data_IF_466928333531
#
_entry.id   IF_466928333531
#
_cell.length_a   1.000
_cell.length_b   1.000
_cell.length_c   1.000
_cell.angle_alpha   90.00
_cell.angle_beta   90.00
_cell.angle_gamma   90.00
#
_symmetry.space_group_name_H-M   'P 1'
#
loop_
_entity.id
_entity.type
_entity.pdbx_description
1 polymer ?
#
# COMPACT_ATOMS: atom_id res chain seq x y z
N UNK A 1 6.25 -15.32 7.79
CA UNK A 1 6.43 -15.95 9.26
C UNK A 1 7.16 -14.80 9.99
N UNK A 2 7.77 -13.76 9.81
CA UNK A 2 8.68 -13.08 10.81
C UNK A 2 7.80 -12.15 11.48
N UNK A 3 6.77 -11.47 11.39
CA UNK A 3 5.72 -10.51 11.85
C UNK A 3 5.42 -10.36 13.34
N UNK A 4 4.32 -12.35 13.40
CA UNK A 4 3.71 -12.64 14.48
C UNK A 4 5.06 -12.73 15.61
N UNK A 5 6.42 -12.92 15.67
CA UNK A 5 7.66 -12.81 16.77
C UNK A 5 7.99 -11.53 16.76
N UNK A 6 7.78 -10.65 15.75
CA UNK A 6 8.11 -8.88 15.85
C UNK A 6 6.83 -8.02 16.54
N UNK A 7 5.31 -8.61 16.34
CA UNK A 7 4.46 -8.07 17.29
C UNK A 7 4.44 -8.13 18.49
N UNK A 8 4.34 -9.77 19.31
CA UNK A 8 4.38 -10.57 20.32
C UNK A 8 5.80 -9.17 21.35
N UNK A 9 6.72 -9.38 20.87
CA UNK A 9 8.21 -8.79 20.84
C UNK A 9 7.91 -6.94 21.66
N UNK A 10 6.84 -6.31 20.34
CA UNK A 10 6.82 -5.19 20.72
C UNK A 10 5.64 -5.23 21.82
N UNK A 11 4.64 -6.10 21.93
CA UNK A 11 3.12 -5.96 23.37
C UNK A 11 4.19 -6.19 24.51
N UNK A 12 5.27 -7.48 24.55
CA UNK A 12 6.03 -7.36 26.32
C UNK A 12 6.94 -5.83 26.20
N UNK A 13 7.18 -5.43 25.33
CA UNK A 13 8.06 -4.13 25.69
C UNK A 13 6.86 -2.98 26.02
N UNK A 14 6.16 -2.73 25.67
CA UNK A 14 5.22 -2.21 25.64
C UNK A 14 4.55 -2.29 27.45
N UNK A 15 4.15 -3.44 27.46
CA UNK A 15 3.66 -4.31 28.84
C UNK A 15 4.85 -3.57 30.14
N UNK A 16 5.88 -4.10 29.54
CA UNK A 16 6.68 -3.71 31.12
C UNK A 16 7.20 -2.06 31.27
N UNK A 17 7.27 -1.14 30.01
CA UNK A 17 6.78 0.46 30.00
C UNK A 17 5.46 1.26 30.66
N UNK A 18 5.13 0.04 30.60
CA UNK A 18 3.50 0.15 31.82
C UNK A 18 3.65 0.26 32.56
N UNK A 19 4.50 -0.97 33.24
CA UNK A 19 4.62 -1.52 34.50
C UNK A 19 6.21 -0.83 35.41
N UNK A 20 6.11 0.66 34.50
CA UNK A 20 7.19 1.55 35.51
C UNK A 20 8.48 1.54 34.89
N UNK A 21 8.76 0.04 33.55
CA UNK A 21 10.02 -0.46 33.70
C UNK A 21 10.25 1.08 32.44
N UNK A 22 11.88 1.72 32.48
CA UNK A 22 12.30 2.92 31.58
C UNK A 22 12.75 2.18 30.26
N UNK A 23 12.94 2.66 29.21
CA UNK A 23 12.92 2.43 28.31
C UNK A 23 14.43 1.98 27.69
N UNK A 24 15.33 2.71 28.86
CA UNK A 24 16.68 1.58 28.53
C UNK A 24 16.70 0.42 29.39
N UNK A 25 15.95 0.44 30.51
CA UNK A 25 15.81 -0.96 31.31
C UNK A 25 14.75 -2.51 30.48
N UNK A 26 14.04 -1.67 29.55
CA UNK A 26 13.13 -2.45 28.81
C UNK A 26 13.70 -3.17 27.39
N UNK A 27 14.90 -2.25 26.65
CA UNK A 27 15.99 -2.26 26.19
C UNK A 27 16.88 -3.66 26.19
N UNK A 28 16.80 -3.11 27.44
CA UNK A 28 18.04 -4.48 28.18
C UNK A 28 17.44 -5.90 28.00
N UNK A 29 16.09 -5.89 28.70
CA UNK A 29 15.86 -6.79 29.23
C UNK A 29 15.25 -7.85 28.03
N UNK A 30 15.21 -7.19 26.80
CA UNK A 30 14.13 -7.98 25.84
C UNK A 30 15.42 -8.28 24.34
N UNK A 31 16.85 -7.38 24.50
CA UNK A 31 17.97 -7.23 24.11
C UNK A 31 17.49 -6.76 22.72
N UNK A 32 17.11 -5.83 22.67
CA UNK A 32 16.75 -4.63 21.61
C UNK A 32 17.21 -3.13 21.38
N UNK A 33 17.47 -2.53 20.74
CA UNK A 33 17.94 -1.24 20.43
C UNK A 33 17.30 -0.42 21.32
N UNK A 34 17.93 0.57 22.20
CA UNK A 34 17.34 1.72 23.03
C UNK A 34 16.53 2.56 21.88
N UNK A 35 17.08 3.08 21.04
CA UNK A 35 16.15 3.92 19.99
C UNK A 35 15.37 3.23 19.82
N UNK A 36 15.18 2.16 19.00
CA UNK A 36 13.91 1.06 19.05
C UNK A 36 12.84 1.17 19.91
N UNK A 37 13.30 1.14 21.08
CA UNK A 37 12.22 0.74 22.58
C UNK A 37 11.47 1.99 22.22
N UNK A 38 12.50 3.26 22.41
CA UNK A 38 12.00 4.88 22.66
C UNK A 38 11.12 4.90 21.42
N UNK A 39 10.94 4.83 20.04
CA UNK A 39 9.99 4.48 19.12
C UNK A 39 9.11 4.23 19.31
N UNK A 40 9.21 2.91 19.60
CA UNK A 40 7.94 1.92 20.21
C UNK A 40 7.06 2.59 21.04
N UNK A 41 7.35 3.02 22.34
CA UNK A 41 7.16 3.70 23.82
C UNK A 41 6.33 5.14 23.61
N UNK A 42 6.94 6.10 21.69
CA UNK A 42 6.67 6.83 21.88
C UNK A 42 5.34 6.84 20.55
N UNK A 43 5.42 5.62 20.07
CA UNK A 43 4.36 5.60 19.09
C UNK A 43 3.05 5.00 20.00
N UNK A 44 2.99 4.09 20.85
CA UNK A 44 2.17 3.67 21.56
C UNK A 44 1.26 5.02 22.47
N UNK A 45 2.18 5.86 23.24
CA UNK A 45 1.45 6.96 23.65
C UNK A 45 0.58 7.76 22.44
N UNK A 46 0.80 8.29 21.16
CA UNK A 46 0.34 8.55 20.14
C UNK A 46 -1.09 7.89 19.63
N UNK A 47 -1.31 6.52 20.48
CA UNK A 47 -2.52 5.89 20.38
C UNK A 47 -2.33 4.83 18.80
N UNK A 48 -0.76 4.98 18.39
CA UNK A 48 -0.11 3.58 17.41
C UNK A 48 0.05 2.12 17.77
N UNK A 49 -0.51 1.54 18.62
CA UNK A 49 -0.19 0.17 18.58
C UNK A 49 0.39 -0.86 17.69
N UNK A 50 -0.10 -0.84 16.65
CA UNK A 50 0.76 -1.14 15.62
C UNK A 50 1.73 -0.86 14.92
N UNK A 51 2.17 -1.23 14.48
CA UNK A 51 3.76 -0.82 13.30
C UNK A 51 2.99 0.06 11.62
N UNK A 52 3.22 0.79 11.42
CA UNK A 52 3.00 1.52 10.23
C UNK A 52 2.93 0.63 9.18
N UNK A 53 2.32 0.38 8.38
CA UNK A 53 2.40 -0.49 7.37
C UNK A 53 3.79 -0.54 6.33
N UNK A 54 4.75 -1.50 6.81
CA UNK A 54 6.23 -1.86 6.32
C UNK A 54 6.19 -2.13 5.00
N UNK A 55 6.37 -0.93 4.16
CA UNK A 55 6.65 -1.38 2.82
C UNK A 55 5.88 -0.65 1.46
N UNK A 56 5.90 -0.18 0.67
CA UNK A 56 5.65 0.75 -0.55
C UNK A 56 4.04 0.98 0.17
N UNK A 57 3.70 2.64 0.09
CA UNK A 57 3.09 2.81 0.64
C UNK A 57 1.46 2.10 -0.51
N UNK A 58 0.36 1.72 -0.04
CA UNK A 58 -1.33 1.21 -0.85
C UNK A 58 -1.34 3.04 -1.63
N UNK A 59 -1.43 3.01 -2.84
CA UNK A 59 -1.19 4.39 -3.54
C UNK A 59 -0.70 4.08 -4.82
N UNK A 60 -1.40 4.62 -5.52
CA UNK A 60 -1.00 4.84 -6.81
C UNK A 60 -1.55 6.14 -7.21
N UNK A 61 -0.73 7.49 -7.85
CA UNK A 61 -1.40 8.88 -8.15
C UNK A 61 -2.09 9.00 -9.15
N UNK A 62 -3.00 7.04 -9.74
CA UNK A 62 -3.93 7.31 -10.92
C UNK A 62 -5.06 6.69 -10.06
N UNK A 63 -4.94 6.39 -8.67
CA UNK A 63 -6.50 6.07 -7.55
C UNK A 63 -7.15 7.58 -8.13
N UNK A 64 -6.42 8.89 -8.11
CA UNK A 64 -6.98 9.94 -7.83
C UNK A 64 -8.00 10.54 -9.27
N UNK A 65 -7.41 9.97 -10.27
CA UNK A 65 -7.84 9.66 -11.53
C UNK A 65 -8.15 8.68 -12.42
N UNK A 66 -9.38 7.96 -11.56
CA UNK A 66 -9.69 6.01 -11.95
C UNK A 66 -11.00 6.20 -12.44
N UNK A 67 -11.57 7.78 -12.35
CA UNK A 67 -13.34 7.43 -13.19
C UNK A 67 -12.77 8.09 -14.72
N UNK A 68 -11.52 8.50 -14.26
CA UNK A 68 -11.14 9.11 -16.01
C UNK A 68 -10.66 8.39 -16.38
N UNK A 69 -10.00 7.78 -16.42
CA UNK A 69 -8.82 6.33 -16.86
C UNK A 69 -10.52 5.39 -17.56
N UNK A 70 -11.14 4.79 -16.55
CA UNK A 70 -12.43 3.99 -16.70
C UNK A 70 -13.01 4.54 -17.60
N UNK A 71 -13.32 5.93 -17.59
CA UNK A 71 -14.27 6.63 -19.20
C UNK A 71 -13.86 6.27 -20.14
N UNK A 72 -12.44 6.90 -20.06
CA UNK A 72 -11.47 7.00 -21.33
C UNK A 72 -11.27 5.41 -21.65
N UNK A 73 -11.72 4.45 -21.18
CA UNK A 73 -11.70 3.06 -21.63
C UNK A 73 -13.18 2.60 -22.08
N UNK A 74 -14.14 2.96 -21.20
CA UNK A 74 -15.78 2.60 -21.89
C UNK A 74 -15.62 3.76 -23.26
N UNK A 75 -15.61 4.67 -23.48
CA UNK A 75 -15.69 5.92 -24.71
C UNK A 75 -15.13 5.14 -25.86
N UNK A 76 -14.10 4.65 -25.53
CA UNK A 76 -12.68 4.23 -26.77
C UNK A 76 -12.46 2.67 -26.49
N UNK A 77 -13.05 1.47 -27.10
CA UNK A 77 -12.50 0.23 -26.50
C UNK A 77 -11.46 0.13 -27.32
N UNK A 78 -10.53 0.24 -28.41
CA UNK A 78 -9.25 0.48 -29.17
C UNK A 78 -8.29 1.29 -28.62
N UNK A 79 -8.13 1.60 -27.44
CA UNK A 79 -7.00 1.98 -27.06
C UNK A 79 -5.89 1.34 -26.40
N UNK A 80 -4.87 1.47 -26.89
CA UNK A 80 -3.78 0.61 -26.95
C UNK A 80 -2.63 1.68 -25.60
N UNK A 81 -2.04 0.65 -24.70
CA UNK A 81 -1.63 1.70 -23.49
C UNK A 81 -0.92 2.60 -23.68
N UNK A 82 0.05 2.56 -24.95
CA UNK A 82 0.88 4.01 -25.01
C UNK A 82 0.11 5.28 -25.24
N UNK A 83 -1.07 4.86 -26.01
CA UNK A 83 -2.05 6.45 -26.52
C UNK A 83 -2.61 6.56 -25.20
N UNK A 84 -3.15 5.65 -24.52
CA UNK A 84 -3.52 6.30 -22.81
C UNK A 84 -2.35 6.54 -22.16
N UNK A 85 -1.12 6.62 -21.93
CA UNK A 85 -0.11 7.13 -21.57
C UNK A 85 0.06 8.41 -22.25
N UNK A 86 0.18 8.85 -23.73
CA UNK A 86 -0.09 9.96 -24.30
C UNK A 86 -1.36 10.87 -23.87
N UNK A 87 -2.32 10.45 -23.65
CA UNK A 87 -3.41 10.95 -23.41
C UNK A 87 -3.07 11.55 -21.54
N UNK A 88 -2.87 10.94 -20.88
CA UNK A 88 -2.58 11.28 -19.35
C UNK A 88 -0.99 12.43 -19.19
N UNK A 89 -0.72 12.20 -20.25
CA UNK A 89 0.22 13.32 -20.16
C UNK A 89 0.45 14.51 -20.48
N UNK A 90 -0.83 14.83 -21.45
CA UNK A 90 -1.28 16.17 -21.68
C UNK A 90 -2.25 16.93 -20.20
N UNK A 91 -2.33 15.52 -19.09
CA UNK A 91 -2.82 16.33 -18.05
C UNK A 91 -1.13 16.72 -17.12
N UNK A 92 -1.05 17.66 -16.38
CA UNK A 92 0.09 18.13 -15.47
C UNK A 92 -0.35 17.63 -14.24
N UNK A 93 -0.92 16.21 -13.67
CA UNK A 93 -0.89 15.68 -12.47
C UNK A 93 -0.61 14.30 -12.69
N UNK A 94 -0.30 13.73 -13.92
CA UNK A 94 -0.06 12.35 -14.24
C UNK A 94 1.12 12.05 -15.20
N UNK A 95 2.45 12.73 -14.80
CA UNK A 95 3.28 12.07 -15.51
C UNK A 95 3.56 10.46 -15.33
N UNK A 96 3.03 9.39 -16.08
CA UNK A 96 3.48 8.12 -15.59
C UNK A 96 3.55 7.50 -16.85
N UNK A 97 4.42 6.59 -16.68
CA UNK A 97 5.17 5.43 -17.30
C UNK A 97 4.53 4.20 -17.66
N UNK A 98 4.45 3.58 -18.80
CA UNK A 98 3.73 2.67 -19.61
C UNK A 98 3.53 1.32 -18.98
N UNK A 99 4.51 1.31 -17.96
CA UNK A 99 4.67 0.30 -16.99
C UNK A 99 4.07 0.10 -16.10
N UNK A 100 3.75 1.67 -15.07
CA UNK A 100 3.15 1.87 -13.99
C UNK A 100 1.74 1.87 -14.37
N UNK A 101 0.92 2.01 -15.23
CA UNK A 101 -0.32 2.27 -15.73
C UNK A 101 -0.89 0.57 -15.71
N UNK A 102 0.01 -0.34 -16.71
CA UNK A 102 -0.13 -1.78 -16.60
C UNK A 102 -0.27 -2.11 -15.29
N UNK A 103 0.62 -1.87 -14.30
CA UNK A 103 0.48 -2.88 -13.12
C UNK A 103 -0.66 -1.85 -12.13
N UNK A 104 -1.24 -0.81 -12.68
CA UNK A 104 -2.15 -0.46 -12.13
C UNK A 104 -3.67 -1.02 -12.60
N UNK A 105 -3.82 -1.00 -13.62
CA UNK A 105 -4.90 -1.32 -14.58
C UNK A 105 -4.84 -3.02 -14.48
N UNK A 106 -3.94 -3.48 -14.07
CA UNK A 106 -3.97 -5.00 -13.75
C UNK A 106 -4.10 -5.03 -12.45
N UNK A 107 -4.02 -4.62 -11.40
CA UNK A 107 -4.76 -5.06 -9.97
C UNK A 107 -6.20 -4.53 -9.91
N UNK A 108 -6.49 -3.98 -11.17
CA UNK A 108 -7.85 -3.67 -11.18
C UNK A 108 -8.73 -4.49 -11.74
N UNK A 109 -7.97 -5.59 -12.43
CA UNK A 109 -8.70 -6.61 -13.15
C UNK A 109 -8.28 -6.36 -14.30
N UNK A 110 -8.08 -5.73 -14.93
CA UNK A 110 -8.63 -5.23 -16.68
C UNK A 110 -6.59 -5.54 -17.19
N UNK A 111 -7.11 -6.86 -18.16
CA UNK A 111 -5.98 -7.09 -19.16
C UNK A 111 -6.06 -7.03 -20.58
N UNK A 112 -4.98 -6.13 -20.80
CA UNK A 112 -4.65 -5.65 -22.36
C UNK A 112 -3.63 -6.86 -22.76
N UNK A 113 -4.49 -7.33 -23.75
CA UNK A 113 -4.03 -8.25 -24.31
C UNK A 113 -3.71 -7.57 -25.92
N UNK A 114 -2.36 -7.96 -26.80
CA UNK A 114 -2.24 -6.84 -27.91
C UNK A 114 -3.30 -6.63 -29.11
N UNK A 115 -4.15 -7.04 -29.10
CA UNK A 115 -5.71 -6.36 -29.13
C UNK A 115 -6.74 -6.58 -28.06
N UNK A 116 -7.43 -5.34 -27.90
CA UNK A 116 -8.37 -5.49 -27.14
C UNK A 116 -8.72 -5.47 -25.73
N UNK A 117 -9.39 -4.79 -24.56
CA UNK A 117 -8.93 -4.83 -23.68
C UNK A 117 -10.33 -5.91 -22.97
N UNK A 118 -10.03 -6.94 -21.94
CA UNK A 118 -11.45 -7.50 -21.62
C UNK A 118 -11.62 -6.92 -20.30
N UNK A 119 -13.00 -7.20 -19.81
CA UNK A 119 -13.49 -6.40 -18.65
C UNK A 119 -13.12 -7.61 -17.63
N UNK A 120 -12.96 -7.08 -16.40
CA UNK A 120 -12.88 -8.31 -15.27
C UNK A 120 -14.17 -8.79 -15.28
N UNK A 121 -13.79 -10.52 -14.88
CA UNK A 121 -15.03 -11.14 -15.08
C UNK A 121 -15.38 -10.97 -13.72
N UNK A 122 -16.85 -10.95 -14.01
CA UNK A 122 -17.89 -10.50 -12.34
C UNK A 122 -17.95 -11.77 -12.24
N UNK A 123 -17.11 -12.16 -11.78
CA UNK A 123 -17.58 -13.51 -10.28
C UNK A 123 -19.33 -13.65 -9.96
N UNK A 124 -20.00 -13.91 -10.63
CA UNK A 124 -21.27 -14.01 -10.17
C UNK A 124 -21.01 -15.00 -8.94
N UNK A 125 -21.46 -13.84 -7.70
CA UNK A 125 -22.28 -14.70 -6.43
C UNK A 125 -23.37 -15.70 -7.16
N UNK A 126 -23.34 -17.17 -6.73
CA UNK A 126 -24.00 -17.93 -6.10
C UNK A 126 -24.26 -18.62 -5.09
N UNK A 127 -25.42 -18.04 -4.49
CA UNK A 127 -26.23 -18.10 -3.57
C UNK A 127 -25.97 -19.68 -2.80
#
# INVERSE_FOLDING_TARGET
>A
MIRALSDDLRSRVLAASRDGMSARSAAARFGIGISTTIAWIASARAGRLTPAKQGRRDGSRLDAHEDFIVGMIEEEKDFTLNEMVLRLAGEPAVSIGRSALDVWLRKRGWTFKNVWPARPQEDFTVF
#
